data_IF_038533525460
#
_entry.id   IF_038533525460
#
_cell.length_a   1.000
_cell.length_b   1.000
_cell.length_c   1.000
_cell.angle_alpha   90.00
_cell.angle_beta   90.00
_cell.angle_gamma   90.00
#
_symmetry.space_group_name_H-M   'P 1'
#
loop_
_entity.id
_entity.type
_entity.pdbx_description
1 polymer ?
#
# COMPACT_ATOMS: atom_id res chain seq x y z
N UNK A 1 -10.43 -21.76 -12.58
CA UNK A 1 -9.56 -22.47 -11.53
C UNK A 1 -10.49 -22.76 -10.15
N UNK A 2 -10.97 -23.41 -9.72
CA UNK A 2 -11.79 -23.38 -8.47
C UNK A 2 -10.57 -23.60 -7.10
N UNK A 3 -10.73 -22.39 -6.54
CA UNK A 3 -9.58 -22.85 -4.84
C UNK A 3 -9.63 -21.38 -4.78
N UNK A 4 -10.55 -21.27 -3.50
CA UNK A 4 -10.39 -20.39 -2.41
C UNK A 4 -9.13 -19.80 -2.02
N UNK A 5 -8.90 -18.45 -1.91
CA UNK A 5 -8.09 -17.23 -1.73
C UNK A 5 -7.43 -16.94 -2.72
N UNK A 6 -7.98 -16.21 -4.05
CA UNK A 6 -7.25 -15.08 -4.66
C UNK A 6 -6.75 -14.48 -3.13
N UNK A 7 -5.43 -15.00 -3.41
CA UNK A 7 -4.65 -13.39 -2.17
C UNK A 7 -4.90 -12.26 -2.63
N UNK A 8 -4.93 -11.44 -1.88
CA UNK A 8 -5.01 -9.78 -2.12
C UNK A 8 -4.21 -9.06 -3.54
N UNK A 9 -4.05 -8.43 -4.40
CA UNK A 9 -3.57 -7.89 -5.42
C UNK A 9 -2.22 -6.88 -5.09
N UNK A 10 -1.41 -7.12 -5.47
CA UNK A 10 0.00 -6.15 -5.09
C UNK A 10 -0.49 -4.68 -4.78
N UNK A 11 -0.16 -4.19 -3.80
CA UNK A 11 -0.45 -2.84 -2.99
C UNK A 11 0.44 -2.17 -3.72
N UNK A 12 1.66 -2.33 -3.46
CA UNK A 12 2.97 -1.30 -4.64
C UNK A 12 2.80 -0.80 -5.80
N UNK A 13 1.95 -1.17 -6.84
CA UNK A 13 1.98 -1.37 -7.79
C UNK A 13 0.30 0.34 -8.21
N UNK A 14 -0.09 0.11 -7.52
CA UNK A 14 -0.96 0.99 -7.29
C UNK A 14 -0.37 2.60 -6.90
N UNK A 15 0.73 1.89 -5.56
CA UNK A 15 1.36 2.49 -4.83
C UNK A 15 1.85 3.77 -5.83
N UNK A 16 2.86 3.26 -6.46
CA UNK A 16 3.63 3.65 -7.30
C UNK A 16 3.40 4.75 -8.32
N UNK A 17 2.21 4.27 -8.63
CA UNK A 17 1.23 5.58 -9.63
C UNK A 17 1.08 6.79 -8.35
N UNK A 18 1.52 6.15 -7.72
CA UNK A 18 0.71 8.05 -6.50
C UNK A 18 -0.78 7.60 -6.23
N UNK A 19 -1.31 6.39 -6.51
CA UNK A 19 -3.05 6.01 -6.29
C UNK A 19 -3.40 5.82 -4.72
N UNK A 20 -4.19 6.36 -4.07
CA UNK A 20 -4.76 5.64 -2.84
C UNK A 20 -4.78 4.56 -2.69
N UNK A 21 -4.29 4.07 -2.14
CA UNK A 21 -4.40 2.65 -1.96
C UNK A 21 -5.24 2.22 -0.89
N UNK A 22 -6.84 1.34 -1.13
CA UNK A 22 -7.58 0.29 -0.10
C UNK A 22 -7.92 -0.70 -0.40
N UNK A 23 -7.71 -1.71 0.86
CA UNK A 23 -7.50 -3.18 0.65
C UNK A 23 -8.54 -3.54 1.85
N UNK A 24 -9.40 -4.64 1.76
CA UNK A 24 -10.01 -5.27 2.58
C UNK A 24 -8.94 -6.37 3.52
N UNK A 25 -9.32 -7.56 4.22
CA UNK A 25 -8.89 -8.11 5.04
C UNK A 25 -7.84 -9.26 4.44
N UNK A 26 -8.45 -9.53 3.22
CA UNK A 26 -7.67 -10.65 2.35
C UNK A 26 -6.09 -10.13 1.44
N UNK A 27 -5.41 -9.42 2.70
CA UNK A 27 -3.62 -9.35 1.95
C UNK A 27 -2.92 -10.65 3.02
N UNK A 28 -3.02 -11.61 3.08
CA UNK A 28 -1.93 -12.67 3.70
C UNK A 28 -0.65 -12.75 3.39
N UNK A 29 -0.67 -12.67 1.70
CA UNK A 29 0.77 -12.65 0.72
C UNK A 29 1.33 -11.62 1.01
N UNK A 30 0.59 -10.55 1.50
CA UNK A 30 1.20 -8.62 1.54
C UNK A 30 1.38 -8.59 3.01
N UNK A 31 1.52 -9.22 3.79
CA UNK A 31 1.09 -8.92 5.36
C UNK A 31 2.00 -8.17 5.65
N UNK A 32 3.72 -8.19 5.76
CA UNK A 32 4.42 -7.22 6.33
C UNK A 32 4.52 -6.17 5.88
N UNK A 33 4.28 -5.90 4.16
CA UNK A 33 4.13 -4.51 3.32
C UNK A 33 3.02 -3.82 3.71
N UNK A 34 2.02 -4.57 3.84
CA UNK A 34 0.31 -3.71 4.16
C UNK A 34 0.39 -3.22 5.48
N UNK A 35 1.41 -3.73 6.97
CA UNK A 35 1.97 -3.42 8.44
C UNK A 35 2.43 -2.33 7.77
N UNK A 36 3.82 -2.30 7.16
CA UNK A 36 4.28 -1.43 6.97
C UNK A 36 3.71 -0.18 6.42
N UNK A 37 3.15 0.15 5.02
CA UNK A 37 2.28 0.90 5.05
C UNK A 37 1.25 1.51 6.22
N UNK A 38 0.73 0.91 6.75
CA UNK A 38 -0.76 0.94 8.06
C UNK A 38 0.31 2.01 8.49
N UNK A 39 1.80 1.54 9.11
CA UNK A 39 2.48 2.23 10.24
C UNK A 39 2.63 3.69 9.62
N UNK A 40 2.39 3.88 8.34
CA UNK A 40 2.80 5.15 7.69
C UNK A 40 1.41 6.01 7.12
N UNK A 41 0.40 5.53 7.37
CA UNK A 41 -0.92 5.77 6.87
C UNK A 41 -0.74 6.16 5.36
N UNK A 42 0.12 5.03 4.67
CA UNK A 42 -0.36 5.04 2.97
C UNK A 42 -1.13 4.11 2.66
N UNK A 43 -1.93 3.30 3.68
CA UNK A 43 -2.68 2.44 2.86
C UNK A 43 -4.32 2.27 3.66
N UNK A 44 -5.29 2.40 3.02
CA UNK A 44 -6.73 2.52 4.02
C UNK A 44 -7.11 0.81 4.15
N UNK A 45 -7.26 0.36 5.28
CA UNK A 45 -7.76 -0.76 6.00
C UNK A 45 -9.42 -0.53 5.69
N UNK A 46 -10.10 -1.41 5.21
CA UNK A 46 -11.60 -1.43 5.73
C UNK A 46 -12.09 -2.78 5.19
N UNK A 47 -12.94 -2.96 6.67
CA UNK A 47 -13.45 -4.40 7.36
C UNK A 47 -15.07 -4.42 6.56
N UNK A 48 -15.93 -3.55 5.60
CA UNK A 48 -16.87 -3.61 5.15
C UNK A 48 -17.03 -2.66 4.10
N UNK A 49 -18.50 -2.56 3.27
CA UNK A 49 -18.72 -2.05 2.19
C UNK A 49 -19.26 -0.70 2.67
N UNK A 50 -19.75 -0.01 3.02
CA UNK A 50 -19.68 1.00 4.60
C UNK A 50 -18.35 1.91 4.36
N UNK A 51 -17.55 1.50 4.99
CA UNK A 51 -16.09 1.68 5.22
C UNK A 51 -15.92 2.41 3.91
N UNK A 52 -15.85 1.65 2.96
CA UNK A 52 -15.08 1.22 1.58
C UNK A 52 -15.77 2.68 0.82
N UNK A 53 -16.92 2.73 0.77
CA UNK A 53 -18.62 3.52 0.31
C UNK A 53 -17.66 5.37 1.07
N UNK A 54 -17.47 5.50 2.25
CA UNK A 54 -17.37 6.92 2.58
C UNK A 54 -15.82 6.77 2.68
N UNK A 55 -15.05 5.71 2.41
CA UNK A 55 -14.03 6.84 1.95
C UNK A 55 -13.45 7.03 0.48
N UNK A 56 -13.98 6.12 0.04
CA UNK A 56 -14.12 6.54 -2.15
C UNK A 56 -14.93 8.03 -1.86
N UNK A 57 -15.89 7.99 -1.01
CA UNK A 57 -16.43 9.14 -1.24
C UNK A 57 -15.73 10.93 -1.04
N UNK A 58 -15.07 10.36 0.63
CA UNK A 58 -13.89 11.43 0.84
C UNK A 58 -12.95 11.90 -0.18
N UNK A 59 -12.13 10.78 -0.92
CA UNK A 59 -11.59 11.00 -2.36
C UNK A 59 -11.93 11.69 -3.44
N UNK A 60 -13.08 11.35 -3.37
CA UNK A 60 -13.71 12.48 -4.52
C UNK A 60 -14.41 13.05 -4.50
N UNK A 61 -14.58 13.30 -3.10
CA UNK A 61 -15.19 15.02 -2.88
C UNK A 61 -14.07 15.95 -2.10
N UNK A 62 -12.80 15.55 -1.57
CA UNK A 62 -11.72 16.46 -1.37
C UNK A 62 -10.47 15.98 -2.13
N UNK A 63 -10.36 17.09 -2.57
CA UNK A 63 -8.71 16.64 -3.33
C UNK A 63 -7.15 16.88 -2.64
N UNK A 64 -7.57 18.14 -1.39
CA UNK A 64 -6.92 17.71 -1.08
C UNK A 64 -6.54 16.57 0.25
N UNK A 65 -7.44 15.84 0.58
CA UNK A 65 -7.45 14.91 1.22
C UNK A 65 -6.89 13.69 0.45
N UNK A 66 -7.28 13.78 -1.34
CA UNK A 66 -6.96 12.84 -1.84
C UNK A 66 -5.46 13.03 -1.93
N UNK A 67 -5.15 14.30 -2.60
CA UNK A 67 -3.57 15.14 -2.63
C UNK A 67 -2.64 13.96 -1.32
N UNK A 68 -3.15 14.74 -0.31
CA UNK A 68 -2.28 13.91 1.32
C UNK A 68 -2.35 12.34 1.12
N UNK A 69 -3.06 11.65 0.96
CA UNK A 69 -3.29 10.16 0.82
C UNK A 69 -1.94 9.96 -0.33
N UNK A 70 -2.25 10.24 -1.24
CA UNK A 70 -1.50 10.16 -2.83
C UNK A 70 -0.12 10.28 -2.32
N UNK A 71 0.57 11.24 -1.39
CA UNK A 71 1.43 12.18 -1.22
C UNK A 71 2.58 10.71 -0.33
N UNK A 72 1.33 10.68 0.94
CA UNK A 72 1.93 9.33 2.25
C UNK A 72 2.43 8.09 1.18
N UNK A 73 1.48 7.57 0.16
CA UNK A 73 1.59 6.08 -0.55
C UNK A 73 2.94 6.39 -1.83
N UNK A 74 3.15 7.58 -2.03
CA UNK A 74 4.10 7.45 -2.50
C UNK A 74 5.40 7.21 -2.23
N UNK A 75 5.67 8.75 -1.06
CA UNK A 75 6.71 8.60 -0.04
C UNK A 75 7.26 7.40 0.51
N UNK A 76 5.80 6.14 0.85
CA UNK A 76 6.48 4.82 1.15
C UNK A 76 7.44 4.02 0.17
N UNK A 77 6.97 4.41 -0.99
CA UNK A 77 7.36 3.42 -2.04
C UNK A 77 8.76 4.38 -2.08
N UNK A 78 8.53 5.51 -2.76
CA UNK A 78 10.08 6.06 -2.67
C UNK A 78 11.30 5.82 -1.61
N UNK A 79 10.54 5.85 -0.41
CA UNK A 79 11.52 5.43 0.59
C UNK A 79 11.41 3.73 0.50
N UNK A 80 11.18 2.65 -0.09
CA UNK A 80 11.85 1.37 -0.08
C UNK A 80 11.57 0.89 -1.03
N UNK A 81 12.21 2.21 -2.18
CA UNK A 81 12.58 1.03 -3.44
C UNK A 81 14.11 1.17 -3.20
N UNK A 82 14.69 1.79 -2.54
CA UNK A 82 15.97 1.68 -2.13
C UNK A 82 16.74 0.31 -1.49
N UNK A 83 15.38 -0.50 -0.89
CA UNK A 83 15.45 -1.63 0.01
C UNK A 83 16.29 -2.70 -1.21
N UNK A 84 16.55 -2.71 -2.09
CA UNK A 84 17.24 -3.41 -2.93
C UNK A 84 18.62 -3.15 -3.24
N UNK A 85 19.07 -2.54 -3.39
CA UNK A 85 20.07 -1.38 -3.10
C UNK A 85 21.21 -1.49 -2.11
N UNK A 86 20.34 -1.00 -0.57
CA UNK A 86 20.51 -1.76 0.40
C UNK A 86 21.26 -3.22 0.62
N UNK A 87 20.43 -3.96 0.32
CA UNK A 87 20.38 -5.69 0.35
C UNK A 87 21.90 -5.73 -0.41
N UNK A 88 22.12 -5.18 -1.34
CA UNK A 88 23.28 -5.40 -2.39
C UNK A 88 24.25 -5.08 -1.51
N UNK A 89 24.29 -3.69 -1.57
CA UNK A 89 25.58 -3.24 -0.31
C UNK A 89 26.08 -4.07 0.73
N UNK A 90 25.01 -4.47 1.48
CA UNK A 90 25.04 -5.35 3.01
C UNK A 90 25.43 -6.81 2.21
N UNK A 91 25.32 -7.13 1.22
CA UNK A 91 26.07 -8.37 0.72
C UNK A 91 27.56 -8.38 0.14
N UNK A 92 27.96 -7.22 -0.39
CA UNK A 92 29.04 -6.68 -0.79
C UNK A 92 30.02 -6.11 0.86
N UNK A 93 29.51 -5.62 1.36
CA UNK A 93 30.31 -5.35 2.21
C UNK A 93 30.68 -6.46 3.52
N UNK A 94 30.03 -7.41 2.81
CA UNK A 94 30.28 -9.05 3.69
C UNK A 94 31.17 -9.97 2.93
N UNK A 95 31.78 -9.42 1.61
CA UNK A 95 32.08 -10.40 0.77
C UNK A 95 33.49 -9.91 0.61
#
# INVERSE_FOLDING_TARGET
LIGDKVGGHNVLEPAALGIPVVIGSSYYNFTEIVRAMRHQDAIMLIENSQQLSLFITSLLRDDNHRFAISKKTTAFVAGNAGALNKTLKGIEEHS
#
